data_IF_645150819549
#
_entry.id   IF_645150819549
#
_cell.length_a   1.000
_cell.length_b   1.000
_cell.length_c   1.000
_cell.angle_alpha   90.00
_cell.angle_beta   90.00
_cell.angle_gamma   90.00
#
_symmetry.space_group_name_H-M   'P 1'
#
loop_
_entity.id
_entity.type
_entity.pdbx_description
1 polymer ?
#
# COMPACT_ATOMS: atom_id res chain seq x y z
N UNK A 1 2.53 -19.67 6.80
CA UNK A 1 0.75 -20.40 6.87
C UNK A 1 -0.10 -19.65 5.93
N UNK A 2 -0.96 -19.94 5.37
CA UNK A 2 -1.53 -19.25 4.22
C UNK A 2 -2.58 -18.38 5.06
N UNK A 3 -2.22 -17.44 5.31
CA UNK A 3 -3.10 -16.19 5.55
C UNK A 3 -4.65 -16.05 4.81
N UNK A 4 -5.63 -16.34 5.25
CA UNK A 4 -6.63 -16.44 5.27
C UNK A 4 -7.62 -15.60 5.26
N UNK A 5 -7.89 -14.75 4.16
CA UNK A 5 -9.21 -13.33 4.50
C UNK A 5 -10.72 -14.10 4.24
N UNK A 6 -11.08 -13.02 4.93
CA UNK A 6 -12.73 -13.37 4.98
C UNK A 6 -13.35 -12.05 4.43
N UNK A 7 -13.85 -12.24 3.18
CA UNK A 7 -14.64 -10.91 2.43
C UNK A 7 -16.18 -10.58 3.50
N UNK A 8 -15.82 -8.91 2.99
CA UNK A 8 -17.26 -8.08 3.71
C UNK A 8 -18.38 -7.81 2.38
N UNK A 9 -19.20 -8.18 2.34
CA UNK A 9 -19.98 -7.79 1.04
C UNK A 9 -20.19 -6.68 0.80
N UNK A 10 -20.17 -6.50 -0.91
CA UNK A 10 -19.13 -5.15 -1.88
C UNK A 10 -17.82 -5.46 -1.87
N UNK A 11 -17.01 -6.44 -1.30
CA UNK A 11 -15.47 -6.56 -1.52
C UNK A 11 -15.46 -6.78 -2.85
N UNK A 12 -14.47 -6.36 -3.23
CA UNK A 12 -13.98 -6.79 -4.65
C UNK A 12 -12.05 -6.68 -4.85
N UNK A 13 -11.91 -7.75 -5.52
CA UNK A 13 -10.25 -7.64 -6.04
C UNK A 13 -9.00 -6.53 -5.63
N UNK A 14 -9.59 -6.02 -6.33
CA UNK A 14 -8.73 -4.12 -5.85
C UNK A 14 -8.69 -3.79 -4.22
N UNK A 15 -10.01 -4.16 -3.64
CA UNK A 15 -10.58 -3.54 -2.49
C UNK A 15 -9.39 -4.24 -1.45
N UNK A 16 -9.80 -5.72 -1.41
CA UNK A 16 -8.93 -6.41 -0.47
C UNK A 16 -7.58 -6.49 -0.57
N UNK A 17 -6.86 -6.33 -2.02
CA UNK A 17 -5.79 -5.91 -2.21
C UNK A 17 -4.84 -5.20 -1.58
N UNK A 18 -5.60 -3.68 -1.44
CA UNK A 18 -5.43 -2.89 -1.06
C UNK A 18 -5.31 -2.67 0.17
N UNK A 19 -6.21 -3.29 0.84
CA UNK A 19 -6.61 -3.00 2.50
C UNK A 19 -5.08 -4.17 3.00
N UNK A 20 -5.17 -5.54 2.19
CA UNK A 20 -4.63 -6.38 2.45
C UNK A 20 -2.67 -6.20 2.36
N UNK A 21 -2.35 -5.37 1.16
CA UNK A 21 -1.03 -5.13 0.63
C UNK A 21 -0.63 -3.67 0.36
N UNK A 22 -1.79 -2.86 0.49
CA UNK A 22 -1.55 -1.25 0.38
C UNK A 22 -1.70 -1.30 -1.12
N UNK A 23 -1.99 -2.15 -1.81
CA UNK A 23 -1.89 -1.76 -3.53
C UNK A 23 -2.79 -2.71 -4.41
N UNK A 24 -3.34 -2.07 -5.59
CA UNK A 24 -4.48 -3.10 -5.88
C UNK A 24 -3.58 -3.77 -7.13
N UNK A 25 -1.92 -3.26 -7.06
CA UNK A 25 -1.93 -3.91 -8.23
C UNK A 25 -1.09 -5.38 -7.64
N UNK A 26 -1.53 -5.77 -6.59
CA UNK A 26 -1.14 -7.26 -5.64
C UNK A 26 -2.58 -7.99 -6.08
N UNK A 27 -4.08 -7.49 -7.02
CA UNK A 27 -4.90 -8.21 -7.17
C UNK A 27 -4.70 -9.09 -7.93
N UNK A 28 -3.79 -9.80 -9.46
CA UNK A 28 -3.49 -10.53 -10.39
C UNK A 28 -2.95 -12.04 -9.22
N UNK A 29 -2.17 -11.17 -8.32
CA UNK A 29 -1.55 -12.26 -7.19
C UNK A 29 -2.79 -13.29 -6.89
N UNK A 30 -3.40 -12.58 -6.46
CA UNK A 30 -4.62 -13.20 -5.18
C UNK A 30 -5.66 -13.99 -6.26
N UNK A 31 -5.82 -13.40 -7.80
CA UNK A 31 -6.45 -14.34 -8.29
C UNK A 31 -5.74 -15.29 -8.96
N UNK A 32 -4.54 -15.46 -9.06
CA UNK A 32 -3.79 -16.54 -9.08
C UNK A 32 -3.97 -17.14 -8.42
N UNK A 33 -3.81 -17.24 -7.16
CA UNK A 33 -4.03 -17.56 -5.74
C UNK A 33 -5.46 -18.63 -5.82
N UNK A 34 -6.46 -17.80 -6.27
CA UNK A 34 -7.79 -18.42 -5.92
C UNK A 34 -8.74 -18.40 -7.38
N UNK A 35 -8.01 -18.54 -8.35
CA UNK A 35 -8.26 -18.95 -9.52
C UNK A 35 -9.77 -19.72 -9.75
N UNK A 36 -10.52 -20.19 -8.74
CA UNK A 36 -11.70 -20.85 -8.45
C UNK A 36 -12.80 -19.62 -7.95
N UNK A 37 -12.09 -18.38 -7.97
CA UNK A 37 -13.06 -17.68 -7.45
C UNK A 37 -13.07 -16.33 -8.37
N UNK A 38 -12.27 -16.46 -9.96
CA UNK A 38 -12.01 -15.57 -10.90
C UNK A 38 -13.03 -15.05 -11.85
N UNK A 39 -14.83 -15.62 -11.45
CA UNK A 39 -15.98 -15.25 -12.07
C UNK A 39 -16.63 -14.36 -11.02
N UNK A 40 -16.09 -14.09 -10.01
CA UNK A 40 -16.32 -13.45 -9.04
C UNK A 40 -16.03 -11.77 -9.00
N UNK A 41 -16.62 -10.79 -9.73
CA UNK A 41 -16.34 -9.64 -9.62
C UNK A 41 -16.55 -8.75 -8.39
N UNK A 42 -17.84 -9.12 -7.82
CA UNK A 42 -18.03 -8.71 -6.06
C UNK A 42 -18.30 -9.50 -5.11
N UNK A 43 -17.85 -9.20 -4.09
CA UNK A 43 -18.09 -10.30 -3.33
C UNK A 43 -19.19 -10.38 -2.19
N UNK A 44 -19.42 -11.79 -1.69
CA UNK A 44 -20.62 -11.53 -0.58
C UNK A 44 -19.75 -11.98 0.29
N UNK A 45 -20.45 -11.35 1.69
CA UNK A 45 -20.14 -11.54 2.86
C UNK A 45 -19.84 -12.81 3.46
N UNK A 46 -18.57 -13.77 3.99
CA UNK A 46 -18.44 -14.61 4.21
C UNK A 46 -17.57 -15.45 3.38
N UNK A 47 -16.54 -15.12 2.14
CA UNK A 47 -16.13 -15.92 1.30
C UNK A 47 -14.85 -16.01 1.70
N UNK A 48 -14.40 -17.09 1.56
CA UNK A 48 -12.85 -17.77 1.85
C UNK A 48 -12.13 -17.56 1.04
N UNK A 49 -10.96 -16.17 1.49
CA UNK A 49 -9.90 -15.77 0.12
C UNK A 49 -8.55 -15.91 0.57
N UNK A 50 -7.68 -16.82 -0.18
CA UNK A 50 -6.05 -17.07 -0.22
C UNK A 50 -5.21 -16.60 -0.17
N UNK A 51 -4.59 -15.46 0.97
CA UNK A 51 -4.01 -14.13 0.47
C UNK A 51 -2.29 -14.70 0.45
N UNK A 52 -1.70 -14.99 -0.94
CA UNK A 52 -0.32 -15.50 -1.15
C UNK A 52 0.65 -14.07 -0.10
N UNK A 53 1.52 -15.08 -0.26
CA UNK A 53 2.79 -14.69 0.54
C UNK A 53 3.55 -13.39 -0.33
N UNK A 54 3.36 -12.04 -0.10
CA UNK A 54 4.09 -10.90 -0.98
C UNK A 54 4.73 -10.42 0.06
N UNK A 55 6.60 -10.34 -0.70
CA UNK A 55 7.63 -9.32 0.05
C UNK A 55 6.97 -7.86 0.41
N UNK A 56 7.00 -7.35 1.68
CA UNK A 56 6.25 -5.82 2.22
C UNK A 56 7.40 -5.45 1.73
N UNK A 57 8.57 -5.21 0.99
CA UNK A 57 9.18 -4.50 0.20
C UNK A 57 8.82 -3.59 -0.85
N UNK A 58 8.14 -4.69 -1.58
CA UNK A 58 7.09 -4.23 -2.73
C UNK A 58 5.52 -3.57 -2.23
N UNK A 59 5.54 -3.06 -1.23
CA UNK A 59 3.78 -2.46 -0.62
C UNK A 59 4.29 -1.33 -0.40
N UNK A 60 5.46 -0.70 -0.28
CA UNK A 60 6.00 0.69 -0.03
C UNK A 60 5.84 1.37 -1.51
N UNK A 61 4.85 2.06 -2.01
CA UNK A 61 4.25 2.44 -3.43
C UNK A 61 4.21 3.56 -3.04
N UNK A 62 5.01 4.73 -2.03
CA UNK A 62 5.67 5.90 -1.36
C UNK A 62 6.33 6.51 -2.68
N UNK A 63 5.98 7.52 -3.04
CA UNK A 63 6.34 8.13 -4.13
C UNK A 63 7.88 8.52 -3.35
N UNK A 64 9.57 8.84 -4.00
CA UNK A 64 10.39 9.00 -3.80
C UNK A 64 10.50 10.39 -2.60
N UNK A 65 9.35 11.29 -3.08
CA UNK A 65 9.34 12.66 -2.76
C UNK A 65 8.32 12.46 -1.57
N UNK A 66 7.84 11.23 -1.02
CA UNK A 66 7.08 11.54 0.30
C UNK A 66 7.38 10.46 1.38
N UNK A 67 9.07 10.21 0.97
CA UNK A 67 9.65 8.85 2.19
C UNK A 67 9.79 10.37 3.16
N UNK A 68 9.85 10.11 4.42
CA UNK A 68 9.41 10.56 5.69
C UNK A 68 11.50 10.61 5.30
N UNK A 69 12.76 10.36 4.60
CA UNK A 69 13.79 11.01 5.34
C UNK A 69 14.20 11.59 4.98
N UNK A 70 13.64 13.06 4.33
CA UNK A 70 13.87 14.52 4.26
C UNK A 70 13.70 15.12 5.67
N UNK A 71 13.91 14.18 6.95
CA UNK A 71 13.82 15.13 8.03
C UNK A 71 15.60 15.30 8.33
N UNK A 72 16.27 15.91 7.48
CA UNK A 72 17.51 16.21 8.09
C UNK A 72 18.31 17.10 6.37
N UNK A 73 17.57 18.33 5.98
CA UNK A 73 18.16 19.11 5.20
C UNK A 73 18.11 20.50 5.69
N UNK A 74 18.95 20.21 6.45
CA UNK A 74 19.40 21.47 7.79
C UNK A 74 19.52 22.56 6.95
N UNK A 75 18.50 23.15 6.67
CA UNK A 75 18.81 24.72 6.29
C UNK A 75 18.85 25.61 7.13
N UNK A 76 20.13 26.22 7.66
CA UNK A 76 20.93 26.76 8.22
C UNK A 76 19.86 28.20 8.43
N UNK A 77 18.56 28.37 9.70
CA UNK A 77 17.99 29.87 10.09
C UNK A 77 19.39 30.73 9.12
N UNK A 78 19.34 31.81 8.19
CA UNK A 78 19.86 32.76 7.87
C UNK A 78 20.31 33.28 9.12
N UNK A 79 21.33 33.19 9.54
CA UNK A 79 21.73 34.47 10.55
C UNK A 79 21.57 35.28 9.90
N UNK A 80 20.60 35.97 10.84
CA UNK A 80 20.62 37.73 11.35
C UNK A 80 22.15 38.29 11.39
N UNK A 81 22.90 38.90 10.15
CA UNK A 81 23.68 39.51 10.40
C UNK A 81 23.48 41.43 9.79
N UNK A 82 23.14 41.78 10.35
CA UNK A 82 23.35 43.75 10.33
C UNK A 82 24.64 43.91 10.15
N UNK A 83 24.93 44.29 9.12
CA UNK A 83 26.09 44.83 8.73
C UNK A 83 26.03 46.61 7.95
N UNK A 84 25.22 47.80 8.50
CA UNK A 84 25.29 48.62 8.40
C UNK A 84 26.32 49.13 7.46
N UNK A 85 26.46 49.59 5.96
CA UNK A 85 27.61 50.60 5.64
C UNK A 85 26.93 51.99 4.57
N UNK A 86 27.02 52.96 5.19
CA UNK A 86 27.10 54.23 4.79
C UNK A 86 26.25 54.97 4.20
#
# INVERSE_FOLDING_TARGET
>A
MANVYYTEAGDTWDKIAYDQYGSEKFMQQLILANWDKLDVLVFSDGEEIILPDIPDDELDDTPVWRSDSDRDDGIPAADEDESEVE
#
